data_IF_590567976449
#
_entry.id   IF_590567976449
#
_cell.length_a   1.000
_cell.length_b   1.000
_cell.length_c   1.000
_cell.angle_alpha   90.00
_cell.angle_beta   90.00
_cell.angle_gamma   90.00
#
_symmetry.space_group_name_H-M   'P 1'
#
loop_
_entity.id
_entity.type
_entity.pdbx_description
1 polymer ?
#
# COMPACT_ATOMS: atom_id res chain seq x y z
N UNK A 1 -4.59 -8.50 -27.94
CA UNK A 1 -3.83 -8.82 -27.75
C UNK A 1 -2.82 -7.56 -27.19
N UNK A 2 -2.63 -7.31 -25.89
CA UNK A 2 -1.74 -6.14 -25.92
C UNK A 2 -0.14 -7.18 -25.04
N UNK A 3 0.75 -6.67 -25.86
CA UNK A 3 1.97 -6.81 -25.62
C UNK A 3 2.77 -5.64 -24.89
N UNK A 4 3.56 -5.93 -24.09
CA UNK A 4 4.43 -4.88 -23.60
C UNK A 4 5.96 -5.53 -23.06
N UNK A 5 6.97 -5.00 -23.79
CA UNK A 5 8.21 -5.18 -23.58
C UNK A 5 9.25 -3.81 -23.25
N UNK A 6 9.60 -3.59 -21.57
CA UNK A 6 9.78 -2.61 -21.11
C UNK A 6 11.30 -2.60 -21.41
N UNK A 7 11.94 -1.68 -21.39
CA UNK A 7 13.46 -1.40 -22.02
C UNK A 7 14.09 -1.66 -20.96
N UNK A 8 13.80 -1.51 -19.77
CA UNK A 8 14.76 -1.95 -17.93
C UNK A 8 14.43 -3.20 -17.70
N UNK A 9 13.57 -3.92 -18.23
CA UNK A 9 13.35 -5.66 -18.06
C UNK A 9 14.10 -6.48 -19.27
N UNK A 10 14.06 -7.71 -18.18
CA UNK A 10 14.74 -8.84 -19.74
C UNK A 10 13.26 -9.52 -19.51
N UNK A 11 12.65 -9.38 -20.96
CA UNK A 11 11.10 -9.98 -20.67
C UNK A 11 9.98 -9.58 -21.84
N UNK A 12 8.82 -9.86 -21.42
CA UNK A 12 7.99 -9.50 -21.71
C UNK A 12 6.43 -9.58 -21.10
N UNK A 13 5.22 -8.94 -21.11
CA UNK A 13 4.07 -9.35 -20.55
C UNK A 13 3.22 -9.60 -22.02
N UNK A 14 2.39 -10.61 -21.96
CA UNK A 14 1.05 -10.65 -23.14
C UNK A 14 -0.29 -10.72 -22.07
N UNK A 15 -1.39 -9.68 -22.07
CA UNK A 15 -1.90 -9.53 -22.23
C UNK A 15 -3.23 -10.04 -22.95
N UNK A 16 -4.32 -11.09 -22.61
CA UNK A 16 -5.28 -11.62 -23.52
C UNK A 16 -6.44 -10.42 -23.12
N UNK A 17 -7.70 -10.45 -24.01
CA UNK A 17 -8.66 -9.48 -23.79
C UNK A 17 -9.64 -10.30 -22.40
N UNK A 18 -9.70 -11.59 -22.49
CA UNK A 18 -10.94 -12.71 -21.46
C UNK A 18 -9.80 -13.45 -20.28
N UNK A 19 -8.75 -12.73 -19.76
CA UNK A 19 -8.16 -12.92 -18.77
C UNK A 19 -7.42 -11.46 -17.52
N UNK A 20 -7.35 -12.01 -16.55
CA UNK A 20 -6.55 -11.03 -15.87
C UNK A 20 -5.18 -11.55 -15.69
N UNK A 21 -4.41 -10.60 -14.93
CA UNK A 21 -2.94 -11.10 -15.26
C UNK A 21 -2.21 -10.12 -14.02
N UNK A 22 -2.05 -10.98 -13.34
CA UNK A 22 -0.65 -10.52 -12.08
C UNK A 22 0.20 -9.91 -12.27
N UNK A 23 0.90 -8.75 -11.93
CA UNK A 23 2.39 -8.78 -12.08
C UNK A 23 2.62 -8.15 -10.44
N UNK A 24 3.56 -9.24 -10.30
CA UNK A 24 4.31 -9.24 -8.62
C UNK A 24 5.36 -8.78 -8.93
N UNK A 25 6.58 -7.83 -7.58
CA UNK A 25 7.70 -7.24 -7.49
C UNK A 25 7.26 -6.75 -6.04
N UNK A 26 8.47 -6.91 -5.74
CA UNK A 26 9.21 -5.76 -4.24
C UNK A 26 8.68 -4.35 -4.67
N UNK A 27 8.43 -3.37 -4.27
CA UNK A 27 8.49 -1.75 -4.15
C UNK A 27 10.07 -1.89 -4.66
N UNK A 28 9.54 -0.70 -5.55
CA UNK A 28 10.97 -0.31 -6.65
C UNK A 28 11.48 -0.85 -7.76
N UNK A 29 10.52 -2.58 -7.50
CA UNK A 29 11.27 -3.35 -8.78
C UNK A 29 10.65 -2.98 -9.91
N UNK A 30 9.74 -1.75 -10.26
CA UNK A 30 9.34 -1.46 -11.62
C UNK A 30 7.76 -1.57 -12.26
N UNK A 31 7.28 -1.94 -11.44
CA UNK A 31 6.04 -2.34 -11.52
C UNK A 31 5.01 -1.17 -12.06
N UNK A 32 4.58 0.05 -11.35
CA UNK A 32 4.40 1.06 -12.25
C UNK A 32 4.93 1.26 -13.47
N UNK A 33 6.42 1.24 -13.24
CA UNK A 33 6.84 1.72 -14.62
C UNK A 33 6.31 0.84 -15.69
N UNK A 34 6.11 -0.46 -16.00
CA UNK A 34 5.78 -1.32 -16.39
C UNK A 34 4.53 -1.15 -17.13
N UNK A 35 3.20 -0.23 -16.24
CA UNK A 35 2.38 0.35 -16.78
C UNK A 35 2.74 1.63 -17.60
N UNK A 36 3.52 2.36 -17.35
CA UNK A 36 3.89 3.07 -17.37
C UNK A 36 4.68 3.45 -19.25
N UNK A 37 5.23 2.09 -19.47
CA UNK A 37 5.67 1.55 -20.58
C UNK A 37 4.45 1.09 -21.52
N UNK A 38 3.33 0.82 -20.68
CA UNK A 38 2.24 0.02 -21.34
C UNK A 38 1.59 1.37 -22.42
N UNK A 39 1.37 2.51 -21.65
CA UNK A 39 1.37 3.81 -21.86
C UNK A 39 1.87 4.12 -22.89
N UNK A 40 3.34 4.11 -23.12
CA UNK A 40 4.05 5.18 -23.77
C UNK A 40 4.69 5.64 -23.13
N UNK A 41 4.51 6.10 -22.20
CA UNK A 41 4.89 7.54 -21.32
C UNK A 41 6.77 6.85 -20.31
N UNK A 42 6.96 5.77 -20.55
CA UNK A 42 8.22 5.34 -20.41
C UNK A 42 8.87 4.27 -21.71
N UNK A 43 10.22 4.26 -21.68
CA UNK A 43 10.67 3.59 -23.07
C UNK A 43 10.32 1.92 -22.92
N UNK A 44 10.24 1.75 -24.38
CA UNK A 44 9.86 -0.21 -24.00
C UNK A 44 9.03 0.02 -25.77
N UNK A 45 8.87 -1.03 -25.79
CA UNK A 45 8.13 -1.59 -27.02
C UNK A 45 6.42 -2.47 -27.32
N UNK A 46 5.24 -1.53 -27.16
CA UNK A 46 4.08 -1.87 -26.86
C UNK A 46 3.38 -2.10 -28.03
N UNK A 47 2.66 -3.26 -28.31
CA UNK A 47 2.15 -4.01 -29.57
C UNK A 47 0.36 -4.47 -28.59
N UNK A 48 0.08 -3.75 -29.50
CA UNK A 48 -1.81 -3.90 -29.07
C UNK A 48 -2.05 -4.29 -30.66
N UNK A 49 -2.86 -5.89 -30.62
CA UNK A 49 -3.88 -6.36 -31.63
C UNK A 49 -2.93 -6.80 -32.84
N UNK A 50 -1.19 -6.44 -33.21
CA UNK A 50 -0.46 -6.97 -34.04
C UNK A 50 0.18 -5.40 -34.64
N UNK A 51 -0.43 -4.39 -33.67
CA UNK A 51 0.29 -2.82 -34.35
C UNK A 51 1.06 -1.81 -33.45
N UNK A 52 2.04 -1.68 -33.99
CA UNK A 52 3.26 -0.58 -32.46
C UNK A 52 1.99 0.57 -32.19
N UNK A 53 1.21 0.08 -31.08
CA UNK A 53 0.63 1.40 -30.33
C UNK A 53 1.73 2.46 -29.91
N UNK A 54 2.70 2.40 -29.69
CA UNK A 54 3.67 4.20 -29.34
C UNK A 54 3.60 4.85 -30.80
N UNK A 55 3.62 4.34 -31.82
CA UNK A 55 3.32 5.00 -32.91
C UNK A 55 2.48 5.97 -33.05
N UNK A 56 1.39 5.92 -32.71
CA UNK A 56 -0.13 6.70 -32.42
C UNK A 56 -0.74 5.88 -31.56
N UNK A 57 -0.39 6.61 -30.08
CA UNK A 57 -1.35 6.05 -29.05
C UNK A 57 -2.61 6.64 -29.09
N UNK A 58 -3.69 5.18 -29.07
CA UNK A 58 -4.89 5.74 -28.62
C UNK A 58 -5.23 5.51 -26.76
N UNK A 59 -5.27 6.34 -26.41
CA UNK A 59 -5.59 6.33 -24.79
C UNK A 59 -6.94 5.57 -24.35
N UNK A 60 -7.72 6.01 -25.35
CA UNK A 60 -8.94 5.93 -25.19
C UNK A 60 -9.18 3.99 -24.87
N UNK A 61 -8.55 2.91 -25.47
CA UNK A 61 -8.15 1.59 -25.92
C UNK A 61 -7.93 1.34 -24.37
N UNK A 62 -6.91 1.96 -23.81
CA UNK A 62 -6.33 1.73 -22.38
C UNK A 62 -6.40 2.27 -21.15
N UNK A 63 -7.34 1.81 -20.35
CA UNK A 63 -7.34 2.51 -19.24
C UNK A 63 -6.25 2.20 -18.07
N UNK A 64 -6.30 3.07 -17.52
CA UNK A 64 -5.27 3.21 -16.17
C UNK A 64 -5.72 3.85 -14.53
N UNK A 65 -5.51 2.60 -13.64
CA UNK A 65 -6.26 2.88 -12.16
C UNK A 65 -4.68 3.42 -11.45
N UNK A 66 -4.58 4.92 -10.94
CA UNK A 66 -3.17 4.71 -10.56
C UNK A 66 -3.13 3.87 -8.90
N UNK A 67 -1.96 4.11 -8.22
CA UNK A 67 -2.20 3.71 -6.89
C UNK A 67 -2.92 4.96 -6.29
N UNK A 68 -2.66 6.00 -6.44
CA UNK A 68 -2.88 6.87 -5.89
C UNK A 68 -4.17 7.32 -6.06
N UNK A 69 -5.34 7.28 -5.74
CA UNK A 69 -6.67 7.94 -6.81
C UNK A 69 -7.08 9.68 -6.61
N UNK A 70 -6.50 10.15 -5.59
CA UNK A 70 -6.40 11.48 -5.42
C UNK A 70 -5.73 12.31 -6.70
N UNK A 71 -4.96 11.56 -7.37
CA UNK A 71 -3.83 12.53 -8.30
C UNK A 71 -4.41 12.43 -9.38
N UNK A 72 -6.06 11.39 -9.91
CA UNK A 72 -6.70 11.14 -11.33
C UNK A 72 -7.29 11.51 -11.36
N UNK A 73 -8.30 12.63 -9.85
CA UNK A 73 -9.17 13.03 -9.97
C UNK A 73 -9.44 14.31 -10.51
N UNK A 74 -10.46 14.78 -11.66
CA UNK A 74 -10.83 16.09 -12.08
C UNK A 74 -12.22 16.85 -11.05
N UNK A 75 -13.29 15.59 -11.05
CA UNK A 75 -14.23 16.13 -10.46
C UNK A 75 -14.88 16.09 -9.28
N UNK A 76 -15.47 16.75 -8.88
CA UNK A 76 -15.99 16.75 -7.41
C UNK A 76 -16.72 15.43 -7.14
N UNK A 77 -17.66 14.92 -7.97
CA UNK A 77 -18.33 13.41 -7.85
C UNK A 77 -18.02 13.13 -8.95
N UNK A 78 -18.15 11.51 -9.05
CA UNK A 78 -18.29 11.01 -10.21
C UNK A 78 -19.36 10.95 -11.11
N UNK A 79 -20.34 11.99 -11.02
CA UNK A 79 -20.71 12.69 -11.74
C UNK A 79 -20.39 13.62 -12.94
N UNK A 80 -19.99 14.58 -11.78
CA UNK A 80 -18.96 15.72 -12.14
C UNK A 80 -17.64 15.13 -13.17
N UNK A 81 -16.99 13.84 -12.75
CA UNK A 81 -16.67 13.47 -13.22
C UNK A 81 -16.09 13.04 -14.95
N UNK A 82 -17.07 12.20 -14.83
CA UNK A 82 -18.29 11.84 -16.20
C UNK A 82 -18.55 12.72 -17.02
N UNK A 83 -19.32 14.19 -16.74
CA UNK A 83 -19.08 15.18 -17.47
C UNK A 83 -18.24 15.99 -17.93
N UNK A 84 -16.89 16.16 -17.36
CA UNK A 84 -15.86 16.39 -17.63
C UNK A 84 -15.08 15.52 -18.81
N UNK A 85 -14.98 14.08 -18.62
CA UNK A 85 -14.64 13.10 -19.39
C UNK A 85 -15.25 13.10 -20.59
N UNK A 86 -16.77 13.36 -21.19
CA UNK A 86 -17.45 13.31 -22.26
C UNK A 86 -16.99 14.32 -23.13
N UNK A 87 -16.22 15.30 -22.97
CA UNK A 87 -15.62 16.59 -23.97
C UNK A 87 -14.53 16.15 -24.32
N UNK A 88 -14.20 15.39 -23.86
CA UNK A 88 -12.98 14.79 -24.66
C UNK A 88 -12.25 13.44 -25.09
N UNK A 89 -13.73 12.64 -24.66
CA UNK A 89 -13.68 10.78 -25.38
C UNK A 89 -15.39 10.64 -24.65
N UNK A 90 -15.96 9.82 -25.83
CA UNK A 90 -16.97 8.90 -25.80
C UNK A 90 -16.73 7.89 -24.10
N UNK A 91 -18.09 8.27 -23.47
CA UNK A 91 -17.96 7.59 -21.80
C UNK A 91 -19.34 7.58 -21.33
N UNK A 92 -19.49 6.58 -20.75
CA UNK A 92 -20.71 5.72 -20.30
C UNK A 92 -21.04 5.92 -18.87
N UNK A 93 -22.07 7.18 -18.83
CA UNK A 93 -22.06 7.52 -17.63
C UNK A 93 -23.36 6.89 -16.69
N UNK A 94 -23.67 5.55 -17.76
CA UNK A 94 -24.50 4.13 -16.90
C UNK A 94 -23.61 3.38 -16.34
N UNK A 95 -22.69 3.11 -16.91
CA UNK A 95 -21.23 2.26 -16.32
C UNK A 95 -21.24 2.77 -15.17
N UNK A 96 -20.23 4.11 -15.25
CA UNK A 96 -20.26 5.03 -14.12
C UNK A 96 -21.09 4.75 -12.80
N UNK A 97 -22.24 5.15 -13.10
CA UNK A 97 -23.64 5.06 -12.00
C UNK A 97 -23.95 3.49 -11.48
N UNK A 98 -23.76 2.65 -12.54
CA UNK A 98 -23.88 1.23 -11.91
C UNK A 98 -22.59 1.09 -11.05
N UNK A 99 -21.60 1.42 -10.90
CA UNK A 99 -20.65 0.60 -9.92
C UNK A 99 -20.60 1.77 -9.39
N UNK A 100 -20.89 2.92 -8.93
CA UNK A 100 -20.86 3.79 -7.85
C UNK A 100 -21.84 3.71 -6.90
N UNK A 101 -23.18 3.10 -7.72
CA UNK A 101 -24.53 2.98 -6.93
C UNK A 101 -24.68 4.35 -6.54
N UNK A 102 -25.45 4.91 -5.02
CA UNK A 102 -25.88 5.84 -4.32
C UNK A 102 -24.57 6.21 -3.87
N UNK A 103 -23.45 6.56 -3.95
CA UNK A 103 -22.04 6.61 -4.05
C UNK A 103 -21.91 7.89 -5.32
N UNK A 104 -22.73 7.76 -6.40
CA UNK A 104 -22.23 8.42 -7.65
C UNK A 104 -22.39 9.85 -7.90
N UNK A 105 -23.20 10.28 -6.80
CA UNK A 105 -23.34 11.61 -6.71
C UNK A 105 -22.46 12.85 -4.94
N UNK A 106 -21.62 11.71 -4.68
CA UNK A 106 -21.11 11.72 -3.29
C UNK A 106 -19.91 12.64 -3.73
N UNK A 107 -19.39 13.86 -3.05
CA UNK A 107 -18.02 14.36 -3.42
C UNK A 107 -16.91 13.41 -2.84
N UNK A 108 -15.90 13.36 -3.44
CA UNK A 108 -14.47 12.41 -4.07
C UNK A 108 -14.38 12.32 -2.10
N UNK A 109 -14.03 13.55 -1.92
CA UNK A 109 -13.46 13.80 -0.72
C UNK A 109 -13.82 13.04 0.90
N UNK A 110 -15.36 12.73 0.48
CA UNK A 110 -15.98 12.58 1.80
C UNK A 110 -16.08 10.92 1.68
N UNK A 111 -15.62 10.17 0.52
CA UNK A 111 -15.74 8.78 0.05
C UNK A 111 -14.50 8.27 0.95
N UNK A 112 -15.11 7.22 1.20
CA UNK A 112 -13.96 6.08 1.76
C UNK A 112 -12.58 5.43 0.99
N UNK A 113 -11.51 4.91 1.42
CA UNK A 113 -10.69 4.47 0.41
C UNK A 113 -11.10 3.69 -0.54
N UNK A 114 -11.88 2.55 -0.31
CA UNK A 114 -12.43 1.75 -1.02
C UNK A 114 -13.23 2.54 -2.03
N UNK A 115 -14.03 3.28 -1.78
CA UNK A 115 -14.73 4.08 -3.10
C UNK A 115 -14.43 5.29 -4.01
N UNK A 116 -13.11 5.60 -2.97
CA UNK A 116 -12.05 6.62 -3.85
C UNK A 116 -11.57 5.42 -5.22
N UNK A 117 -11.09 4.66 -4.77
CA UNK A 117 -10.60 3.77 -5.79
C UNK A 117 -11.61 3.21 -6.76
N UNK A 118 -13.07 2.60 -6.60
CA UNK A 118 -14.06 2.25 -7.37
C UNK A 118 -15.02 3.41 -8.17
N UNK A 119 -14.56 4.95 -7.57
CA UNK A 119 -14.31 6.03 -8.35
C UNK A 119 -14.00 5.97 -9.68
N UNK A 120 -12.34 6.22 -9.23
CA UNK A 120 -11.10 6.11 -10.30
C UNK A 120 -11.31 4.94 -11.47
N UNK A 121 -11.66 3.82 -10.91
CA UNK A 121 -12.34 2.47 -11.52
C UNK A 121 -13.06 2.83 -12.51
N UNK A 122 -14.39 3.39 -11.97
CA UNK A 122 -15.85 3.73 -12.56
C UNK A 122 -15.40 4.44 -13.66
N UNK A 123 -14.39 5.84 -14.29
CA UNK A 123 -13.90 6.55 -14.66
C UNK A 123 -13.25 6.14 -15.51
N UNK A 124 -12.33 4.82 -15.51
CA UNK A 124 -11.88 4.23 -16.46
C UNK A 124 -11.98 3.47 -17.45
N UNK A 125 -13.27 2.46 -16.74
CA UNK A 125 -14.23 1.80 -17.20
C UNK A 125 -15.34 2.46 -18.17
N UNK A 126 -15.86 3.93 -17.87
CA UNK A 126 -16.86 4.59 -18.24
C UNK A 126 -16.38 4.65 -19.69
N UNK A 127 -15.20 4.61 -20.18
CA UNK A 127 -14.64 5.05 -22.24
C UNK A 127 -14.49 3.64 -22.40
N UNK A 128 -14.75 2.32 -22.07
CA UNK A 128 -14.61 1.53 -22.77
C UNK A 128 -13.09 0.96 -22.85
N UNK A 129 -12.41 0.67 -22.38
CA UNK A 129 -11.32 0.51 -22.49
C UNK A 129 -11.05 -1.33 -22.87
N UNK A 130 -10.34 -1.02 -23.92
CA UNK A 130 -10.13 -2.81 -24.49
C UNK A 130 -9.54 -3.66 -23.54
N UNK A 131 -8.05 -3.02 -22.64
CA UNK A 131 -7.25 -3.57 -21.43
C UNK A 131 -7.34 -2.23 -20.23
N UNK A 132 -7.07 -2.80 -19.23
CA UNK A 132 -7.25 -1.95 -17.86
C UNK A 132 -6.25 -2.58 -17.66
N UNK A 133 -5.41 -1.00 -16.56
CA UNK A 133 -4.41 -1.55 -16.19
C UNK A 133 -4.30 -0.95 -14.17
N UNK A 134 -4.30 -1.53 -13.60
CA UNK A 134 -4.44 -1.36 -12.26
C UNK A 134 -3.52 -1.46 -11.27
N UNK A 135 -2.68 -0.45 -10.86
CA UNK A 135 -1.52 -0.01 -9.91
C UNK A 135 -1.78 -0.33 -8.41
N UNK A 136 -1.80 -1.47 -7.74
CA UNK A 136 -1.49 -1.62 -5.94
C UNK A 136 -3.12 -1.42 -5.91
N UNK A 137 -4.71 -1.74 -7.09
CA UNK A 137 -5.90 -1.30 -6.02
C UNK A 137 -6.18 -1.86 -3.94
N UNK A 138 -5.20 -3.03 -4.13
CA UNK A 138 -5.66 -2.81 -2.45
C UNK A 138 -5.26 -2.55 -1.49
N UNK A 139 -4.18 -1.32 -1.82
CA UNK A 139 -3.03 -0.61 -0.81
C UNK A 139 -4.70 0.05 0.05
N UNK A 140 -4.26 0.19 1.25
CA UNK A 140 -5.15 1.14 2.30
C UNK A 140 -6.55 0.08 2.53
N UNK A 141 -7.32 -0.62 2.04
CA UNK A 141 -8.42 -1.14 1.91
C UNK A 141 -8.41 -2.42 3.02
N UNK A 142 -9.56 -2.41 3.41
CA UNK A 142 -10.07 -3.55 4.68
C UNK A 142 -10.54 -4.21 3.48
N UNK A 143 -11.30 -5.38 4.04
CA UNK A 143 -11.35 -6.62 3.40
C UNK A 143 -12.31 -6.76 2.87
N UNK A 144 -13.82 -5.84 3.78
CA UNK A 144 -14.63 -5.25 2.49
C UNK A 144 -14.74 -4.04 1.47
N UNK A 145 -13.78 -3.61 1.79
CA UNK A 145 -13.13 -2.90 0.58
C UNK A 145 -12.73 -3.69 -0.82
N UNK A 146 -11.64 -4.28 -0.77
CA UNK A 146 -10.89 -5.28 -1.15
C UNK A 146 -12.14 -6.47 -2.06
N UNK A 147 -13.42 -6.74 -1.75
CA UNK A 147 -14.07 -7.80 -2.19
C UNK A 147 -14.88 -7.02 -2.65
N UNK A 148 -15.41 -5.97 -2.43
CA UNK A 148 -16.09 -4.86 -3.02
C UNK A 148 -15.41 -4.74 -4.68
N UNK A 149 -13.90 -4.30 -4.46
CA UNK A 149 -13.67 -3.63 -5.66
C UNK A 149 -13.30 -4.97 -6.60
N UNK A 150 -13.04 -6.07 -5.96
CA UNK A 150 -12.79 -7.57 -6.41
C UNK A 150 -13.92 -7.87 -7.92
N UNK A 151 -15.26 -7.44 -7.33
CA UNK A 151 -15.88 -7.77 -7.95
C UNK A 151 -16.63 -6.93 -9.18
N UNK A 152 -15.72 -6.32 -9.39
CA UNK A 152 -15.93 -5.05 -10.70
C UNK A 152 -14.87 -4.83 -11.45
N UNK A 153 -13.87 -5.52 -10.97
CA UNK A 153 -12.48 -5.63 -12.02
C UNK A 153 -12.98 -6.85 -13.17
N UNK A 154 -12.83 -6.02 -14.61
CA UNK A 154 -13.18 -7.10 -15.94
C UNK A 154 -11.99 -7.58 -16.35
N UNK A 155 -12.65 -8.33 -17.10
CA UNK A 155 -11.37 -9.33 -17.92
C UNK A 155 -10.83 -8.34 -19.02
N UNK A 156 -9.54 -8.63 -18.92
CA UNK A 156 -8.70 -7.86 -19.84
C UNK A 156 -7.88 -7.10 -19.01
N UNK A 157 -7.36 -7.16 -17.89
CA UNK A 157 -6.89 -6.43 -16.74
C UNK A 157 -5.42 -7.08 -16.83
N UNK A 158 -4.42 -6.18 -16.26
CA UNK A 158 -3.15 -6.38 -15.40
C UNK A 158 -3.14 -5.73 -14.43
N UNK A 159 -2.76 -6.50 -12.98
CA UNK A 159 -3.23 -5.82 -12.07
C UNK A 159 -1.71 -5.66 -11.44
N UNK A 160 -1.39 -4.55 -10.91
CA UNK A 160 0.29 -5.07 -10.50
C UNK A 160 -0.15 -4.97 -8.60
N UNK A 161 0.86 -6.18 -7.78
CA UNK A 161 1.03 -5.52 -5.98
C UNK A 161 2.02 -6.61 -6.36
N UNK A 162 1.98 -6.33 -4.45
CA UNK A 162 2.46 -6.90 -3.55
C UNK A 162 2.17 -7.75 -2.71
N UNK A 163 0.76 -7.88 -2.08
CA UNK A 163 -0.01 -8.50 -1.48
C UNK A 163 -0.38 -9.58 -2.22
N UNK A 164 -0.07 -11.00 -2.18
CA UNK A 164 -0.64 -11.80 -3.26
C UNK A 164 -1.59 -12.42 -2.40
N UNK A 165 -2.28 -12.51 -1.50
CA UNK A 165 -3.47 -13.33 -1.32
C UNK A 165 -4.51 -12.85 -1.79
N UNK A 166 -4.84 -11.55 -1.39
CA UNK A 166 -5.72 -10.64 -2.19
C UNK A 166 -5.91 -10.87 -3.71
N UNK A 167 -4.82 -11.21 -4.05
CA UNK A 167 -4.82 -11.57 -6.15
C UNK A 167 -4.95 -12.67 -6.26
N UNK A 168 -4.60 -13.65 -5.60
CA UNK A 168 -4.59 -15.28 -6.32
C UNK A 168 -5.93 -15.61 -6.88
N UNK A 169 -7.07 -15.34 -6.53
CA UNK A 169 -8.47 -15.64 -6.44
C UNK A 169 -8.80 -14.92 -8.00
N UNK A 170 -8.22 -13.92 -8.11
CA UNK A 170 -8.75 -13.16 -9.19
C UNK A 170 -8.02 -13.34 -10.32
N UNK A 171 -6.57 -13.50 -10.59
CA UNK A 171 -5.68 -13.77 -11.68
C UNK A 171 -5.95 -15.13 -12.59
N UNK A 172 -5.70 -14.95 -13.44
CA UNK A 172 -5.44 -16.33 -14.26
C UNK A 172 -4.20 -16.40 -14.44
N UNK A 173 -3.10 -15.77 -14.81
CA UNK A 173 -1.98 -15.48 -15.10
C UNK A 173 -0.95 -14.64 -14.32
N UNK A 174 0.59 -14.85 -13.86
CA UNK A 174 1.42 -14.12 -13.02
C UNK A 174 2.74 -14.11 -13.84
N UNK A 175 2.99 -12.91 -13.71
CA UNK A 175 4.63 -12.43 -13.63
C UNK A 175 5.17 -11.68 -12.69
N UNK A 176 6.46 -12.40 -12.29
CA UNK A 176 7.37 -11.62 -11.17
C UNK A 176 8.62 -10.85 -11.88
N UNK A 177 8.34 -9.82 -11.33
CA UNK A 177 9.62 -8.63 -11.53
C UNK A 177 10.56 -9.43 -10.48
N UNK A 178 11.83 -9.89 -10.86
CA UNK A 178 13.08 -9.88 -9.92
C UNK A 178 14.43 -9.85 -11.28
N UNK A 179 15.20 -9.26 -10.30
CA UNK A 179 16.51 -9.00 -10.40
C UNK A 179 16.40 -8.42 -12.01
N UNK A 180 16.27 -7.49 -12.67
CA UNK A 180 15.73 -6.93 -13.92
C UNK A 180 15.01 -7.96 -15.01
N UNK A 181 14.82 -8.75 -14.30
CA UNK A 181 13.96 -9.86 -15.23
C UNK A 181 12.41 -9.57 -15.24
N UNK A 182 11.71 -10.30 -16.36
CA UNK A 182 10.54 -10.40 -16.03
C UNK A 182 10.19 -11.72 -16.54
N UNK A 183 9.48 -12.35 -15.14
CA UNK A 183 9.32 -13.99 -15.47
C UNK A 183 7.89 -14.51 -15.20
N UNK A 184 7.27 -15.14 -16.72
CA UNK A 184 6.04 -15.63 -15.95
C UNK A 184 6.02 -16.60 -15.17
N UNK A 185 5.51 -16.77 -13.65
CA UNK A 185 5.67 -17.94 -13.02
C UNK A 185 3.71 -18.51 -12.95
N UNK A 186 3.86 -19.87 -12.56
CA UNK A 186 3.14 -20.81 -12.06
C UNK A 186 2.37 -19.98 -11.02
N UNK A 187 0.58 -19.86 -10.38
CA UNK A 187 -0.08 -19.33 -9.55
C UNK A 187 0.43 -20.37 -7.95
N UNK A 188 0.37 -21.30 -8.31
CA UNK A 188 0.85 -22.38 -7.26
C UNK A 188 2.36 -21.78 -6.31
N UNK A 189 3.43 -21.55 -7.11
CA UNK A 189 4.79 -20.57 -6.07
C UNK A 189 4.22 -20.01 -5.53
N UNK A 190 2.81 -18.87 -5.40
CA UNK A 190 2.77 -17.82 -4.67
C UNK A 190 1.93 -17.87 -3.31
N UNK A 191 1.98 -19.62 -3.18
CA UNK A 191 1.01 -20.71 -2.00
C UNK A 191 2.29 -20.78 -1.05
N UNK A 192 3.55 -20.67 -1.32
CA UNK A 192 4.65 -20.95 -0.84
C UNK A 192 4.95 -19.77 0.02
N UNK A 193 4.97 -19.75 1.49
CA UNK A 193 5.88 -19.35 2.61
C UNK A 193 7.00 -19.09 2.20
N UNK A 194 7.80 -19.62 1.87
CA UNK A 194 9.57 -20.17 1.54
C UNK A 194 9.33 -18.98 0.26
N UNK A 195 8.45 -19.10 -0.92
CA UNK A 195 8.63 -18.51 -1.94
C UNK A 195 8.50 -17.04 -1.61
N UNK A 196 7.53 -16.62 -1.19
CA UNK A 196 6.88 -15.54 -1.10
C UNK A 196 8.01 -14.83 -0.05
N UNK A 197 8.76 -15.14 1.10
CA UNK A 197 9.53 -14.72 1.71
C UNK A 197 10.99 -14.32 1.06
N UNK A 198 11.71 -15.64 0.02
CA UNK A 198 12.42 -15.32 -0.40
C UNK A 198 12.62 -13.85 -1.60
N UNK A 199 11.71 -13.72 -2.29
CA UNK A 199 11.26 -12.95 -3.48
C UNK A 199 10.27 -11.61 -2.77
N UNK A 200 10.49 -11.13 -1.29
CA UNK A 200 10.24 -9.93 -0.65
C UNK A 200 8.59 -9.85 -1.19
N UNK A 201 7.65 -10.88 -1.20
CA UNK A 201 6.67 -10.38 -1.79
C UNK A 201 5.91 -10.78 0.13
N UNK A 202 4.37 -9.89 -0.10
CA UNK A 202 3.65 -9.96 1.00
C UNK A 202 2.38 -11.28 0.95
N UNK A 203 2.11 -11.38 2.26
CA UNK A 203 1.51 -12.83 2.40
C UNK A 203 2.07 -14.43 2.81
N UNK A 204 2.70 -14.29 3.26
CA UNK A 204 3.84 -15.39 4.00
C UNK A 204 3.19 -15.05 5.65
N UNK A 205 3.60 -16.21 6.37
CA UNK A 205 3.34 -16.39 7.94
C UNK A 205 4.66 -15.73 8.20
N UNK A 206 4.53 -14.55 9.25
CA UNK A 206 5.53 -13.75 10.21
C UNK A 206 5.47 -14.11 11.72
N UNK A 207 6.65 -14.45 11.51
CA UNK A 207 7.35 -15.21 13.14
C UNK A 207 6.73 -14.15 14.13
N UNK A 208 6.01 -14.76 15.08
CA UNK A 208 5.70 -13.64 16.48
C UNK A 208 7.00 -13.11 16.62
N UNK A 209 6.71 -11.71 17.92
CA UNK A 209 8.19 -11.33 18.42
C UNK A 209 8.13 -11.85 19.91
N UNK A 210 9.51 -12.05 20.06
CA UNK A 210 9.61 -13.14 21.32
C UNK A 210 9.75 -12.44 22.60
N UNK A 211 8.77 -11.32 22.87
CA UNK A 211 9.13 -10.24 24.04
C UNK A 211 7.90 -10.96 25.49
N UNK A 212 8.71 -10.98 26.29
CA UNK A 212 7.02 -10.97 27.47
C UNK A 212 6.89 -9.74 28.47
N UNK A 213 5.76 -9.25 28.65
CA UNK A 213 4.90 -8.28 28.88
C UNK A 213 5.78 -8.24 30.17
N UNK A 214 6.17 -6.89 30.85
CA UNK A 214 6.27 -6.93 32.28
C UNK A 214 4.76 -6.58 33.09
N UNK A 215 5.03 -6.20 34.59
CA UNK A 215 3.69 -5.73 35.14
C UNK A 215 3.84 -3.99 34.92
N UNK A 216 5.10 -3.48 35.04
CA UNK A 216 5.36 -1.88 34.61
C UNK A 216 4.16 -1.34 33.66
N UNK A 217 3.56 -0.53 33.95
CA UNK A 217 2.58 0.56 32.98
C UNK A 217 3.77 1.55 32.66
N UNK A 218 3.47 1.93 31.36
CA UNK A 218 4.25 2.78 31.00
C UNK A 218 3.13 3.97 30.34
N UNK A 219 1.79 3.72 29.79
CA UNK A 219 0.81 4.49 29.62
C UNK A 219 -0.64 4.34 29.73
N UNK A 220 -1.52 5.28 30.60
CA UNK A 220 -2.88 4.44 30.00
C UNK A 220 -3.97 5.39 29.05
N UNK A 221 -4.49 4.38 28.40
CA UNK A 221 -5.36 5.30 27.54
C UNK A 221 -6.83 4.65 27.06
N UNK A 222 -7.34 5.46 26.58
CA UNK A 222 -9.39 5.15 26.40
C UNK A 222 -9.06 4.63 24.82
N UNK A 223 -10.18 3.47 24.79
CA UNK A 223 -10.66 2.81 23.66
C UNK A 223 -12.02 2.20 23.51
N UNK A 224 -12.72 2.92 23.36
CA UNK A 224 -14.33 2.70 23.29
C UNK A 224 -14.38 3.14 24.13
N UNK A 225 -14.02 3.84 25.14
CA UNK A 225 -14.87 4.11 26.64
C UNK A 225 -14.08 4.05 27.05
N UNK A 226 -13.73 2.50 27.16
CA UNK A 226 -12.60 1.79 27.63
C UNK A 226 -11.72 2.13 28.18
N UNK A 227 -11.16 1.97 29.88
CA UNK A 227 -9.68 2.55 29.94
C UNK A 227 -8.45 1.09 29.62
N UNK A 228 -7.22 1.36 29.10
CA UNK A 228 -6.88 0.74 29.21
C UNK A 228 -5.07 0.82 29.22
N UNK A 229 -4.47 -0.26 29.66
CA UNK A 229 -2.83 0.23 30.02
C UNK A 229 -1.98 -0.73 28.86
N UNK A 230 -0.85 0.36 28.58
CA UNK A 230 0.20 -0.07 27.63
C UNK A 230 1.60 -0.61 28.70
N UNK A 231 1.93 -2.19 29.10
CA UNK A 231 2.95 -2.43 29.86
C UNK A 231 4.50 -2.09 28.97
N UNK A 232 5.24 -2.20 29.70
CA UNK A 232 6.79 -2.38 29.47
C UNK A 232 7.20 -3.57 28.46
N UNK A 233 7.37 -3.74 27.65
CA UNK A 233 7.97 -4.75 26.61
C UNK A 233 6.76 -5.30 25.74
N UNK A 234 5.17 -4.87 25.96
CA UNK A 234 4.23 -5.05 25.25
C UNK A 234 4.17 -4.68 23.70
N UNK A 235 3.58 -5.55 22.88
CA UNK A 235 3.14 -4.60 21.62
C UNK A 235 1.69 -5.35 21.69
N UNK A 236 0.81 -3.92 21.16
CA UNK A 236 -0.70 -4.21 21.64
C UNK A 236 -0.82 -3.77 20.03
N UNK A 237 -2.04 -4.40 19.19
CA UNK A 237 -3.08 -4.41 17.97
C UNK A 237 -3.85 -3.80 18.74
N UNK A 238 -4.81 -2.58 18.19
CA UNK A 238 -5.92 -2.00 18.00
C UNK A 238 -6.24 -2.47 16.24
N UNK A 239 -7.01 -3.50 16.20
CA UNK A 239 -7.79 -4.09 14.73
C UNK A 239 -9.17 -3.76 14.89
N UNK A 240 -9.51 -3.15 13.50
CA UNK A 240 -10.55 -2.25 12.96
C UNK A 240 -10.83 -1.99 11.75
N UNK A 241 -11.93 -2.16 11.34
CA UNK A 241 -12.50 -1.91 9.87
C UNK A 241 -12.18 -0.02 9.79
N UNK A 242 -11.60 0.62 8.54
CA UNK A 242 -11.44 1.64 7.97
C UNK A 242 -12.93 2.61 8.64
N UNK A 243 -12.52 3.76 9.36
CA UNK A 243 -13.69 4.19 10.10
C UNK A 243 -14.33 4.20 11.32
N UNK A 244 -13.58 2.82 12.19
CA UNK A 244 -13.81 2.23 13.53
C UNK A 244 -13.19 3.12 14.70
N UNK A 245 -12.76 4.16 14.40
CA UNK A 245 -12.21 5.16 15.25
C UNK A 245 -10.43 4.43 15.78
N UNK A 246 -10.18 3.87 14.99
CA UNK A 246 -8.42 3.49 15.28
C UNK A 246 -7.17 4.40 15.29
N UNK A 247 -7.42 5.62 13.97
CA UNK A 247 -7.12 6.91 14.36
C UNK A 247 -7.40 7.73 15.18
N UNK A 248 -8.45 8.41 15.58
CA UNK A 248 -9.28 8.45 16.89
C UNK A 248 -8.33 8.30 18.55
N UNK A 249 -8.27 6.86 17.99
CA UNK A 249 -7.60 6.65 19.43
C UNK A 249 -6.63 7.09 20.10
N UNK A 250 -5.37 7.13 18.38
CA UNK A 250 -3.87 7.29 18.65
C UNK A 250 -3.70 8.83 18.75
N UNK A 251 -4.57 9.38 18.35
CA UNK A 251 -4.99 11.09 18.68
C UNK A 251 -4.96 11.49 19.85
N UNK A 252 -5.80 10.62 20.92
CA UNK A 252 -5.73 10.48 22.06
C UNK A 252 -4.45 10.52 23.27
N UNK A 253 -3.31 9.75 22.44
CA UNK A 253 -2.04 9.85 22.91
C UNK A 253 -0.99 11.29 23.04
N UNK A 254 -1.25 12.18 21.83
CA UNK A 254 -1.20 13.23 21.22
C UNK A 254 -0.76 14.13 22.76
N UNK A 255 0.40 14.48 23.09
CA UNK A 255 0.89 15.28 23.93
C UNK A 255 1.12 14.70 25.57
N UNK A 256 1.33 13.50 25.57
CA UNK A 256 1.18 12.51 26.70
C UNK A 256 2.61 12.10 26.68
N UNK A 257 3.15 12.48 28.21
CA UNK A 257 4.54 12.58 28.20
C UNK A 257 5.20 10.88 27.89
N UNK A 258 6.23 11.17 27.47
CA UNK A 258 7.24 9.69 26.97
C UNK A 258 6.17 9.19 26.00
N UNK A 259 5.40 9.71 24.96
CA UNK A 259 4.85 9.06 24.16
C UNK A 259 4.94 9.47 22.89
N UNK A 260 5.40 9.24 21.51
CA UNK A 260 5.55 9.33 20.76
C UNK A 260 4.36 8.95 19.17
N UNK A 261 3.58 9.11 18.57
CA UNK A 261 2.66 8.80 17.63
C UNK A 261 3.26 9.31 16.66
N UNK A 262 3.20 8.10 15.11
CA UNK A 262 3.44 8.10 14.23
C UNK A 262 2.07 7.75 13.30
N UNK A 263 1.62 8.77 12.25
CA UNK A 263 0.68 8.78 11.34
C UNK A 263 0.75 7.98 10.41
N UNK A 264 -0.36 7.10 9.56
CA UNK A 264 -0.05 6.54 8.57
C UNK A 264 0.95 7.17 7.02
N UNK A 265 0.38 8.57 7.16
CA UNK A 265 1.25 9.40 6.30
C UNK A 265 2.07 9.81 6.47
N UNK A 266 3.83 9.51 6.60
CA UNK A 266 4.78 10.03 7.12
C UNK A 266 5.44 11.38 6.76
N UNK A 267 5.12 11.62 5.76
CA UNK A 267 5.54 12.90 4.17
C UNK A 267 4.89 14.11 5.42
N UNK A 268 3.70 14.04 6.29
CA UNK A 268 2.90 14.86 7.39
C UNK A 268 4.23 14.99 8.57
N UNK A 269 4.73 14.27 8.78
CA UNK A 269 5.39 14.70 9.68
C UNK A 269 6.79 14.85 10.29
N UNK A 270 7.55 14.93 8.88
CA UNK A 270 8.81 15.53 9.13
C UNK A 270 8.62 16.82 9.39
N UNK A 271 10.19 16.86 9.78
CA UNK A 271 10.15 18.92 10.40
C UNK A 271 11.20 19.19 9.67
N UNK A 272 12.06 18.45 9.26
CA UNK A 272 13.71 18.67 8.80
C UNK A 272 13.95 18.17 7.51
N UNK A 273 14.90 18.70 6.85
CA UNK A 273 15.23 18.32 5.31
C UNK A 273 15.89 17.10 5.06
N UNK A 274 16.49 16.24 6.24
CA UNK A 274 17.72 14.92 6.22
C UNK A 274 16.97 14.63 7.26
N UNK A 275 17.68 13.24 6.67
CA UNK A 275 17.78 11.74 7.78
C UNK A 275 18.42 12.25 9.19
N UNK A 276 19.97 12.84 8.99
CA UNK A 276 20.63 13.20 10.00
C UNK A 276 19.60 14.05 10.87
N UNK A 277 19.36 15.34 10.60
CA UNK A 277 18.65 16.57 10.97
C UNK A 277 17.14 16.02 11.96
N UNK A 278 16.40 14.70 11.38
CA UNK A 278 15.46 14.50 12.01
C UNK A 278 15.50 13.75 13.25
N UNK A 279 16.30 12.90 12.91
CA UNK A 279 16.79 11.74 14.18
C UNK A 279 17.75 12.52 15.10
N UNK A 280 18.64 13.28 14.50
CA UNK A 280 19.90 13.32 15.83
C UNK A 280 20.88 12.49 16.72
N UNK A 281 20.58 11.06 16.28
CA UNK A 281 21.04 10.47 16.98
C UNK A 281 22.22 9.00 15.81
N UNK A 282 23.15 9.35 15.88
CA UNK A 282 24.06 8.86 15.03
C UNK A 282 23.77 6.89 15.21
N UNK A 283 23.67 6.68 16.63
CA UNK A 283 24.11 5.62 16.88
C UNK A 283 22.62 4.84 16.42
N UNK A 284 21.57 5.93 16.86
CA UNK A 284 20.69 5.04 16.32
C UNK A 284 20.01 4.93 14.59
N UNK A 285 21.13 5.74 14.13
CA UNK A 285 20.66 5.75 12.94
C UNK A 285 21.78 4.62 11.60
N UNK A 286 22.89 4.10 12.87
CA UNK A 286 23.53 3.03 12.32
C UNK A 286 22.63 2.09 12.52
N UNK A 287 21.88 1.79 13.61
CA UNK A 287 21.08 0.54 13.86
C UNK A 287 20.13 0.07 13.51
N UNK A 288 19.64 1.20 12.14
CA UNK A 288 18.51 1.30 11.63
C UNK A 288 19.05 1.26 10.56
N UNK A 289 20.35 0.70 10.02
CA UNK A 289 20.91 0.94 8.48
C UNK A 289 20.63 2.23 7.92
N UNK A 290 20.47 3.18 8.65
CA UNK A 290 20.14 4.83 7.44
C UNK A 290 21.61 5.73 7.73
N UNK A 291 22.59 5.29 8.27
CA UNK A 291 24.00 5.80 8.09
C UNK A 291 23.83 6.50 6.65
N UNK A 292 24.45 5.62 6.01
CA UNK A 292 24.33 6.10 4.67
C UNK A 292 23.76 7.07 3.19
N UNK A 293 22.07 7.04 4.38
CA UNK A 293 21.24 8.11 4.23
C UNK A 293 20.88 8.98 4.83
N UNK A 294 22.05 9.41 5.54
CA UNK A 294 21.99 10.23 6.77
C UNK A 294 22.07 11.67 6.02
N UNK A 295 22.63 12.09 5.30
CA UNK A 295 22.38 13.61 4.80
C UNK A 295 21.63 13.49 3.35
N UNK A 296 20.42 12.33 2.96
CA UNK A 296 19.61 12.49 2.34
C UNK A 296 18.81 13.49 2.65
N UNK A 297 18.06 13.82 1.16
CA UNK A 297 16.49 14.43 1.85
C UNK A 297 15.42 13.65 1.93
N UNK A 298 14.43 13.46 2.75
CA UNK A 298 13.73 12.73 3.28
C UNK A 298 12.65 12.10 1.80
N UNK A 299 13.19 12.37 0.71
CA UNK A 299 12.62 11.57 -0.66
C UNK A 299 13.20 10.01 -0.55
N UNK A 300 12.39 9.21 0.62
CA UNK A 300 12.77 8.20 0.56
C UNK A 300 11.47 6.92 0.36
N UNK A 301 11.52 5.89 0.37
CA UNK A 301 10.78 5.06 0.13
C UNK A 301 9.98 5.13 1.05
N UNK A 302 7.96 4.15 1.25
CA UNK A 302 7.45 4.40 2.43
C UNK A 302 8.04 3.72 3.31
N UNK A 303 8.85 2.66 3.56
CA UNK A 303 9.43 1.72 4.37
C UNK A 303 10.82 2.37 5.48
N UNK A 304 11.54 3.35 4.63
CA UNK A 304 12.66 3.78 5.40
C UNK A 304 11.97 5.18 5.75
N UNK A 305 10.92 6.01 5.68
CA UNK A 305 10.56 6.99 6.00
C UNK A 305 9.83 6.67 7.49
N UNK A 306 9.11 5.37 7.19
CA UNK A 306 8.59 4.80 8.65
C UNK A 306 10.37 4.47 9.91
N UNK A 307 10.85 3.72 9.56
CA UNK A 307 12.43 4.14 9.86
C UNK A 307 12.79 5.38 10.68
N UNK A 308 12.51 5.97 9.23
CA UNK A 308 13.20 7.28 10.29
C UNK A 308 12.47 8.36 11.26
N UNK A 309 10.61 7.62 11.44
CA UNK A 309 10.24 8.38 12.29
C UNK A 309 10.24 7.44 13.80
N UNK A 310 10.05 6.03 13.62
CA UNK A 310 10.99 5.30 14.49
C UNK A 310 11.99 5.66 15.00
N UNK A 311 13.50 5.84 14.65
CA UNK A 311 14.43 6.13 14.78
C UNK A 311 13.83 7.77 15.40
N UNK A 312 13.33 9.02 15.06
CA UNK A 312 12.99 10.16 15.74
C UNK A 312 12.38 9.76 17.06
N UNK A 313 11.55 8.76 17.26
CA UNK A 313 11.00 7.95 18.69
C UNK A 313 11.86 7.76 19.43
N UNK A 314 12.54 7.13 18.91
CA UNK A 314 14.35 6.29 19.83
C UNK A 314 15.12 6.88 20.61
N UNK A 315 15.18 8.26 19.66
CA UNK A 315 16.38 9.60 20.09
C UNK A 315 15.66 10.47 21.00
N UNK A 316 14.21 10.55 20.90
CA UNK A 316 13.67 11.22 21.91
C UNK A 316 13.79 10.95 22.63
N UNK A 317 13.70 9.42 23.14
CA UNK A 317 13.79 8.82 24.52
C UNK A 317 12.38 8.19 24.89
N UNK A 318 11.48 8.22 24.17
CA UNK A 318 10.06 8.14 24.12
C UNK A 318 10.00 6.84 24.92
N UNK A 319 9.00 6.45 25.45
CA UNK A 319 9.09 5.40 26.58
C UNK A 319 7.58 3.95 25.29
N UNK A 320 7.38 5.08 25.06
CA UNK A 320 5.96 4.64 23.93
C UNK A 320 5.72 5.23 22.92
N UNK A 321 6.15 4.13 21.59
CA UNK A 321 5.98 4.34 20.22
C UNK A 321 4.37 4.03 19.59
N UNK A 322 3.41 4.84 19.56
CA UNK A 322 2.44 4.37 18.47
C UNK A 322 2.13 4.94 17.46
N UNK A 323 1.87 3.53 16.81
CA UNK A 323 2.07 3.89 15.00
C UNK A 323 0.16 3.37 14.17
N UNK A 324 0.01 4.06 13.40
CA UNK A 324 -1.26 4.07 12.78
C UNK A 324 -0.86 3.84 11.65
N UNK A 325 -1.67 2.08 11.09
CA UNK A 325 -1.47 1.25 9.65
C UNK A 325 0.11 1.95 9.43
N UNK A 326 1.09 1.17 10.22
CA UNK A 326 2.50 0.97 9.84
C UNK A 326 3.37 0.57 8.73
N UNK A 327 2.66 -0.58 8.62
CA UNK A 327 2.89 -1.61 7.35
C UNK A 327 1.54 -1.71 5.88
N UNK A 328 1.21 -0.20 5.79
CA UNK A 328 0.76 -0.37 4.14
C UNK A 328 1.71 0.26 3.76
N UNK A 329 1.36 -0.22 2.66
CA UNK A 329 2.69 -0.48 1.60
C UNK A 329 4.10 -0.42 1.53
N UNK A 330 4.46 -1.57 3.03
CA UNK A 330 5.30 -2.54 3.14
C UNK A 330 5.07 -3.75 1.87
N UNK A 331 6.27 -3.82 1.68
CA UNK A 331 6.76 -4.86 0.80
C UNK A 331 7.25 -6.08 1.64
N UNK A 332 7.08 -7.65 1.66
CA UNK A 332 7.34 -8.90 2.67
C UNK A 332 9.33 -7.96 2.71
N UNK A 333 10.53 -7.52 2.69
CA UNK A 333 11.10 -7.43 3.30
C UNK A 333 11.20 -6.49 4.04
N UNK A 334 10.38 -5.36 3.44
CA UNK A 334 10.49 -4.19 4.56
C UNK A 334 9.26 -4.29 5.82
N UNK A 335 8.67 -5.35 5.72
CA UNK A 335 8.05 -6.32 6.62
C UNK A 335 8.49 -7.08 7.87
N UNK A 336 9.67 -7.77 7.49
CA UNK A 336 10.70 -8.35 8.02
C UNK A 336 11.45 -7.16 8.71
N UNK A 337 12.23 -6.52 7.92
CA UNK A 337 12.96 -5.38 8.87
C UNK A 337 12.49 -4.82 9.78
N UNK A 338 10.28 -3.65 9.40
CA UNK A 338 9.73 -3.84 10.59
C UNK A 338 9.43 -4.37 11.87
N UNK A 339 9.61 -6.16 11.68
CA UNK A 339 9.36 -7.07 12.77
C UNK A 339 10.71 -6.93 13.78
N UNK A 340 11.71 -6.91 13.09
CA UNK A 340 13.43 -6.84 13.33
C UNK A 340 13.06 -5.47 14.82
N UNK A 341 13.55 -4.12 14.11
CA UNK A 341 13.17 -2.93 14.44
C UNK A 341 12.35 -3.08 15.90
N UNK A 342 10.83 -3.63 15.92
CA UNK A 342 10.18 -3.83 17.04
C UNK A 342 10.54 -4.34 17.80
N UNK A 343 11.30 -5.78 17.51
CA UNK A 343 11.68 -7.18 18.39
C UNK A 343 12.54 -5.97 19.42
N UNK A 344 13.62 -5.30 18.84
CA UNK A 344 14.90 -4.35 19.36
C UNK A 344 14.23 -3.06 20.18
N UNK A 345 13.19 -2.65 19.65
CA UNK A 345 12.71 -2.00 20.85
C UNK A 345 11.79 -2.25 21.47
N UNK A 346 11.57 -3.36 21.74
CA UNK A 346 10.62 -4.04 22.57
C UNK A 346 11.56 -4.51 23.81
N UNK A 347 12.65 -5.01 23.02
CA UNK A 347 13.36 -5.46 24.26
C UNK A 347 13.86 -4.71 25.15
N UNK A 348 14.25 -2.88 24.37
CA UNK A 348 14.59 -2.01 25.34
C UNK A 348 13.81 -1.60 26.65
N UNK A 349 12.64 -1.74 26.40
CA UNK A 349 12.05 -2.33 27.72
C UNK A 349 10.81 -1.28 27.11
N UNK A 350 10.70 -0.06 25.86
CA UNK A 350 9.87 0.30 25.72
C UNK A 350 8.15 -0.28 25.33
N UNK A 351 7.51 0.62 25.36
CA UNK A 351 5.71 -0.19 24.64
C UNK A 351 5.53 -0.05 22.91
N UNK A 352 4.51 -0.64 22.35
CA UNK A 352 4.00 -0.38 20.95
C UNK A 352 2.76 -0.41 21.04
N UNK A 353 2.13 0.51 20.75
CA UNK A 353 0.39 0.61 19.82
C UNK A 353 0.95 0.57 18.70
N UNK A 354 -0.15 -0.18 17.91
CA UNK A 354 -0.41 -0.59 16.64
C UNK A 354 -2.25 -0.45 16.04
N UNK A 355 -2.07 0.47 15.73
CA UNK A 355 -3.39 0.78 14.47
C UNK A 355 -3.56 -0.15 13.64
N UNK A 356 -4.24 -1.12 12.75
CA UNK A 356 -4.08 -1.45 11.74
C UNK A 356 -5.64 -2.25 11.35
N UNK A 357 -5.45 -2.48 9.83
CA UNK A 357 -6.70 -3.50 9.60
C UNK A 357 -6.14 -4.67 8.54
N UNK A 358 -4.94 -4.63 8.75
CA UNK A 358 -3.69 -5.28 8.15
C UNK A 358 -3.23 -6.91 8.92
N UNK A 359 -3.95 -7.83 8.74
CA UNK A 359 -4.06 -9.64 9.64
C UNK A 359 -2.50 -9.64 9.67
N UNK A 360 -1.55 -9.63 8.41
CA UNK A 360 0.04 -9.83 8.35
C UNK A 360 0.57 -9.57 9.43
N UNK A 361 0.42 -8.45 10.11
CA UNK A 361 0.90 -7.52 11.44
C UNK A 361 0.50 -8.28 12.45
N UNK A 362 -0.58 -8.96 12.89
CA UNK A 362 -1.03 -9.06 13.88
C UNK A 362 -0.59 -10.19 14.56
N UNK A 363 0.84 -10.99 14.28
CA UNK A 363 1.35 -11.91 15.23
C UNK A 363 2.56 -11.14 15.41
N UNK A 364 2.20 -9.85 15.24
CA UNK A 364 3.48 -8.83 16.18
C UNK A 364 2.98 -8.23 17.03
N UNK A 365 1.88 -8.79 18.10
CA UNK A 365 1.63 -8.30 19.24
C UNK A 365 1.36 -9.34 19.91
N UNK A 366 1.24 -8.67 20.87
CA UNK A 366 1.36 -9.66 22.15
C UNK A 366 0.09 -9.97 22.76
N UNK A 367 -0.91 -8.50 22.67
CA UNK A 367 -2.11 -8.57 22.67
C UNK A 367 -3.13 -7.69 21.57
N UNK A 368 -4.64 -8.03 21.25
CA UNK A 368 -5.22 -7.30 20.64
C UNK A 368 -6.30 -6.53 20.99
N UNK A 369 -6.38 -5.80 20.51
CA UNK A 369 -8.30 -5.10 21.02
C UNK A 369 -8.97 -4.97 19.34
N UNK A 370 -10.13 -5.19 20.05
CA UNK A 370 -10.64 -5.58 18.27
C UNK A 370 -12.00 -4.35 18.42
N UNK A 371 -11.96 -3.34 17.40
CA UNK A 371 -13.07 -2.28 17.05
C UNK A 371 -14.00 -2.56 16.22
#
# INVERSE_FOLDING_TARGET
MLVVEPSFLKGRIELQKDEVVGLFGRNGAGKTTVMMTALCLMEGKVNLNGEDFCAKPDYTRIGYVSQNPNSQVLGETCEDEIEILSNFVDSDREIARKLMGDFFSVPFKRLSDGYKKRFVLSSALSTHPEYLLIDEPFANLDEEGISTLVKVIPRGTLLSEHRVKQTLSLIDRSYLIKDGNLVEKDKGAFLENNFLRREGLRGFEIDPLETKPSQEVLTQFRVKGSNEFLHKGESLCIKGKNGSGKTTTLKGLIGKKDVYVIFQNPDLQFFNQTVREEMKDPEVMKRLGLWKEADRSLILSHGEKMKVLIGSAISSKSRVIALDEPASGLDGFSLLEFRSILQGVLEEGRGVIITTNDDDIIPLCNRVIQL
#
